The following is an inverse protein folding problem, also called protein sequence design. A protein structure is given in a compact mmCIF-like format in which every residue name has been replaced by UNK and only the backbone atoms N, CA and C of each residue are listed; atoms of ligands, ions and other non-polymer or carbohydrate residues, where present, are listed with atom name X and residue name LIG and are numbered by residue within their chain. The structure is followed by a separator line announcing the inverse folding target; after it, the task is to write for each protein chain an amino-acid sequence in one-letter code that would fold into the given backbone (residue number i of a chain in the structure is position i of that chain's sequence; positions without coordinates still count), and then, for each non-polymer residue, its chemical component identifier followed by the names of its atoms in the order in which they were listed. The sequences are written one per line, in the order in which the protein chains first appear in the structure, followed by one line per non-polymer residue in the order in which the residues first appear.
data_IF_993570300445
#
_entry.id   IF_993570300445
#
_cell.length_a   1.000
_cell.length_b   1.000
_cell.length_c   1.000
_cell.angle_alpha   90.00
_cell.angle_beta   90.00
_cell.angle_gamma   90.00
#
_symmetry.space_group_name_H-M   'P 1'
#
loop_
_entity.id
_entity.type
_entity.pdbx_description
1 polymer ?
#
# COMPACT_ATOMS: atom_id res chain seq x y z
N UNK A 1 9.02 5.11 -30.38
CA UNK A 1 7.91 6.22 -29.89
C UNK A 1 6.93 5.78 -29.10
N UNK A 2 6.63 4.69 -29.05
CA UNK A 2 5.54 4.25 -27.85
C UNK A 2 6.39 3.87 -26.48
N UNK A 3 7.76 3.91 -26.07
CA UNK A 3 8.51 3.62 -24.18
C UNK A 3 8.02 5.16 -24.22
N UNK A 4 8.58 5.97 -25.44
CA UNK A 4 8.47 7.53 -24.89
C UNK A 4 7.18 8.03 -23.82
N UNK A 5 6.24 7.41 -24.85
CA UNK A 5 4.93 7.98 -24.03
C UNK A 5 4.09 7.63 -23.15
N UNK A 6 4.71 6.49 -22.62
CA UNK A 6 4.65 5.23 -22.05
C UNK A 6 5.28 6.28 -20.33
N UNK A 7 6.32 6.59 -20.26
CA UNK A 7 7.18 7.44 -19.24
C UNK A 7 6.40 8.76 -18.77
N UNK A 8 6.03 8.89 -20.57
CA UNK A 8 5.05 10.72 -19.50
C UNK A 8 3.93 10.32 -18.98
N UNK A 9 3.28 9.29 -19.13
CA UNK A 9 2.11 8.72 -18.34
C UNK A 9 2.36 8.14 -16.57
N UNK A 10 3.50 7.54 -16.56
CA UNK A 10 4.17 7.20 -15.61
C UNK A 10 4.03 8.02 -14.15
N UNK A 11 4.33 8.87 -14.46
CA UNK A 11 4.55 10.03 -13.02
C UNK A 11 2.94 10.30 -12.37
N UNK A 12 1.73 10.68 -13.35
CA UNK A 12 0.35 10.75 -12.85
C UNK A 12 -0.51 9.48 -12.53
N UNK A 13 0.25 8.54 -13.41
CA UNK A 13 -0.31 7.41 -12.64
C UNK A 13 0.12 6.55 -11.57
N UNK A 14 1.46 6.66 -11.08
CA UNK A 14 1.63 6.60 -9.60
C UNK A 14 1.56 7.22 -8.37
N UNK A 15 0.95 8.62 -9.34
CA UNK A 15 0.24 9.27 -8.19
C UNK A 15 -1.43 9.19 -7.26
N UNK A 16 -1.58 8.79 -8.47
CA UNK A 16 -3.42 8.43 -8.93
C UNK A 16 -3.05 6.77 -7.91
N UNK A 17 -2.40 5.95 -8.27
CA UNK A 17 -2.35 4.87 -7.55
C UNK A 17 -2.42 4.53 -6.35
N UNK A 18 -1.04 5.71 -6.13
CA UNK A 18 -0.95 5.39 -4.63
C UNK A 18 -1.77 6.27 -3.65
N UNK A 19 -2.52 7.55 -4.19
CA UNK A 19 -3.59 8.08 -3.52
C UNK A 19 -4.86 6.78 -3.46
N UNK A 20 -5.22 6.60 -4.46
CA UNK A 20 -6.70 5.60 -4.59
C UNK A 20 -6.08 4.10 -3.67
N UNK A 21 -4.95 3.75 -3.40
CA UNK A 21 -4.57 2.73 -2.49
C UNK A 21 -4.59 3.55 -1.09
N UNK A 22 -4.34 4.80 -0.88
CA UNK A 22 -4.07 5.42 0.38
C UNK A 22 -5.45 5.41 1.01
N UNK A 23 -6.50 6.03 -0.01
CA UNK A 23 -7.85 6.24 0.43
C UNK A 23 -8.64 5.24 1.13
N UNK A 24 -8.48 3.87 -0.09
CA UNK A 24 -9.00 2.74 0.45
C UNK A 24 -8.41 2.03 2.20
N UNK A 25 -7.77 2.19 2.07
CA UNK A 25 -6.66 1.75 3.80
C UNK A 25 -7.33 2.32 4.93
N UNK A 26 -7.66 3.82 4.24
CA UNK A 26 -8.04 5.05 5.54
C UNK A 26 -9.96 4.55 5.39
N UNK A 27 -10.63 3.77 4.62
CA UNK A 27 -12.03 3.78 4.76
C UNK A 27 -12.18 2.40 5.02
N UNK A 28 -11.09 1.49 5.50
CA UNK A 28 -11.23 -0.23 5.46
C UNK A 28 -11.15 0.11 7.37
N UNK A 29 -10.11 0.87 7.52
CA UNK A 29 -9.65 1.29 9.29
C UNK A 29 -10.91 2.30 9.93
N UNK A 30 -11.47 2.75 9.21
CA UNK A 30 -12.33 3.79 9.86
C UNK A 30 -14.06 2.70 10.31
N UNK A 31 -13.87 1.74 8.82
CA UNK A 31 -15.05 0.57 8.71
C UNK A 31 -14.89 -0.52 9.25
N UNK A 32 -13.58 -0.59 10.51
CA UNK A 32 -13.14 -1.76 10.53
C UNK A 32 -14.02 -2.67 11.60
N UNK A 33 -15.09 -2.07 12.31
CA UNK A 33 -16.06 -3.01 13.40
C UNK A 33 -16.74 -3.42 12.40
N UNK A 34 -17.55 -2.88 11.60
CA UNK A 34 -18.61 -3.09 10.74
C UNK A 34 -17.84 -4.75 9.91
N UNK A 35 -16.96 -4.22 8.99
CA UNK A 35 -16.05 -5.26 8.28
C UNK A 35 -15.79 -6.64 8.86
N UNK A 36 -15.13 -6.50 10.29
CA UNK A 36 -15.03 -7.52 11.22
C UNK A 36 -16.50 -8.31 11.82
N UNK A 37 -17.20 -7.04 12.08
CA UNK A 37 -18.19 -7.94 12.43
C UNK A 37 -18.92 -9.28 11.30
N UNK A 38 -18.90 -8.39 10.26
CA UNK A 38 -19.70 -9.07 8.77
C UNK A 38 -19.30 -10.22 9.00
N UNK A 39 -17.62 -10.49 8.66
CA UNK A 39 -16.96 -11.06 8.31
C UNK A 39 -16.89 -12.58 9.40
N UNK A 40 -17.12 -12.30 10.52
CA UNK A 40 -16.92 -13.02 11.61
C UNK A 40 -18.58 -14.08 11.40
N UNK A 41 -18.37 -14.64 11.17
CA UNK A 41 -19.92 -15.47 10.51
C UNK A 41 -20.33 -16.07 12.41
N UNK A 42 -19.68 -16.68 13.15
CA UNK A 42 -19.54 -17.14 14.29
C UNK A 42 -18.59 -16.07 15.46
N UNK A 43 -18.71 -14.87 15.73
CA UNK A 43 -17.77 -14.30 16.61
C UNK A 43 -18.39 -15.16 18.42
N UNK A 44 -16.89 -15.97 18.24
CA UNK A 44 -16.16 -16.80 19.09
C UNK A 44 -15.86 -15.72 19.99
N UNK A 45 -16.18 -14.99 21.11
CA UNK A 45 -15.69 -14.26 21.93
C UNK A 45 -13.56 -13.80 22.00
N UNK A 46 -13.30 -15.33 22.26
CA UNK A 46 -12.10 -15.52 22.71
C UNK A 46 -11.42 -15.28 21.42
N UNK A 47 -11.47 -15.65 20.00
CA UNK A 47 -10.83 -15.03 19.05
C UNK A 47 -10.52 -13.83 18.28
N UNK A 48 -11.72 -13.26 18.45
CA UNK A 48 -12.33 -11.81 17.67
C UNK A 48 -11.43 -10.99 18.16
N UNK A 49 -10.37 -10.95 19.00
CA UNK A 49 -9.20 -10.04 19.78
C UNK A 49 -8.35 -10.24 18.47
N UNK A 50 -7.78 -11.29 18.25
CA UNK A 50 -6.67 -12.18 17.48
C UNK A 50 -6.91 -11.39 16.52
N UNK A 51 -7.73 -11.73 15.59
CA UNK A 51 -8.49 -11.25 14.24
C UNK A 51 -8.50 -9.83 14.17
N UNK A 52 -9.56 -9.39 15.12
CA UNK A 52 -8.95 -7.93 14.56
C UNK A 52 -7.54 -7.08 14.81
N UNK A 53 -6.80 -7.47 16.00
CA UNK A 53 -5.06 -6.77 15.68
C UNK A 53 -4.78 -7.55 14.70
N UNK A 54 -4.57 -8.29 13.85
CA UNK A 54 -3.88 -8.78 12.70
C UNK A 54 -5.13 -7.67 11.79
N UNK A 55 -5.42 -7.50 11.65
CA UNK A 55 -6.36 -7.28 10.27
C UNK A 55 -5.92 -5.76 10.59
N UNK A 56 -6.29 -5.10 11.73
CA UNK A 56 -6.23 -3.45 11.78
C UNK A 56 -4.31 -3.33 11.61
N UNK A 57 -3.32 -4.64 12.36
CA UNK A 57 -1.77 -4.32 12.24
C UNK A 57 -1.38 -4.24 11.03
N UNK A 58 -2.16 -5.61 10.17
CA UNK A 58 -1.72 -5.38 8.14
C UNK A 58 -2.40 -3.77 7.73
N UNK A 59 -3.45 -3.41 8.01
CA UNK A 59 -3.97 -2.72 7.22
C UNK A 59 -2.83 -1.05 7.90
N UNK A 60 -2.92 -1.20 9.37
CA UNK A 60 -1.78 0.27 10.23
C UNK A 60 -0.31 0.39 9.06
N UNK A 61 -0.25 -1.01 9.07
CA UNK A 61 1.24 -1.23 8.42
C UNK A 61 1.06 -0.75 7.37
N UNK A 62 0.65 -1.32 6.68
CA UNK A 62 0.56 -0.49 4.67
C UNK A 62 0.19 0.63 4.46
N UNK A 63 -0.63 1.30 5.49
CA UNK A 63 -0.74 3.08 5.33
C UNK A 63 0.42 3.77 5.51
N UNK A 64 1.25 3.21 6.84
CA UNK A 64 2.46 3.87 7.14
C UNK A 64 3.11 3.78 6.14
N UNK A 65 3.48 2.71 5.26
CA UNK A 65 4.38 2.36 3.89
C UNK A 65 3.94 3.41 3.10
N UNK A 66 2.53 3.38 2.71
CA UNK A 66 1.99 3.81 1.75
C UNK A 66 2.63 5.65 1.93
N UNK A 67 2.25 6.04 2.91
CA UNK A 67 2.17 7.06 3.69
C UNK A 67 3.72 7.85 3.36
N UNK A 68 4.73 7.11 3.76
CA UNK A 68 5.95 7.11 3.39
C UNK A 68 6.80 7.18 2.07
N UNK A 69 5.73 6.39 1.00
CA UNK A 69 5.95 6.58 -0.63
C UNK A 69 5.39 7.72 -1.24
N UNK A 70 4.55 8.12 -0.72
CA UNK A 70 3.78 9.06 -1.32
C UNK A 70 4.85 10.32 -0.85
N UNK A 71 5.26 10.52 0.54
CA UNK A 71 6.24 11.86 0.70
C UNK A 71 7.37 11.72 -0.20
N UNK A 72 8.19 10.29 -0.15
CA UNK A 72 8.99 10.33 -0.87
C UNK A 72 9.22 10.65 -2.79
N UNK A 73 7.01 10.20 -3.45
CA UNK A 73 7.51 10.76 -4.31
C UNK A 73 7.32 12.06 -4.52
N UNK A 74 6.42 12.43 -3.10
CA UNK A 74 6.19 14.34 -3.36
C UNK A 74 7.60 15.09 -3.68
N UNK A 75 8.33 14.65 -2.63
CA UNK A 75 9.77 15.14 -2.53
C UNK A 75 10.27 15.40 -3.95
N UNK A 76 10.04 14.61 -4.35
CA UNK A 76 10.87 14.07 -5.76
C UNK A 76 12.00 13.41 -6.40
N UNK A 77 12.18 12.55 -4.67
CA UNK A 77 13.35 11.94 -4.83
C UNK A 77 13.17 10.39 -5.64
N UNK A 78 11.82 10.03 -5.70
CA UNK A 78 11.63 8.64 -6.47
C UNK A 78 10.75 8.95 -7.26
N UNK A 79 10.45 10.02 -7.76
CA UNK A 79 9.61 10.54 -9.04
C UNK A 79 10.02 9.89 -10.30
N UNK A 80 11.19 10.05 -10.50
CA UNK A 80 12.12 10.33 -11.31
C UNK A 80 12.75 8.90 -11.43
N UNK A 81 12.40 7.64 -10.77
CA UNK A 81 13.18 6.53 -11.29
C UNK A 81 11.70 5.52 -11.88
N UNK A 82 11.81 5.29 -13.03
CA UNK A 82 11.48 4.70 -13.98
C UNK A 82 10.62 3.72 -13.72
N UNK A 83 11.79 2.70 -13.28
CA UNK A 83 11.85 1.37 -12.86
C UNK A 83 10.63 1.02 -11.57
N UNK A 84 11.10 2.04 -10.82
CA UNK A 84 10.35 2.13 -9.10
C UNK A 84 9.27 2.53 -9.43
N UNK A 85 8.60 3.99 -10.69
CA UNK A 85 7.47 3.97 -10.37
C UNK A 85 6.69 3.07 -11.20
N UNK A 86 7.10 2.13 -12.46
CA UNK A 86 6.19 0.88 -12.92
C UNK A 86 5.95 -0.36 -11.50
N UNK A 87 6.83 -0.21 -10.72
CA UNK A 87 7.09 -1.15 -9.67
C UNK A 87 5.59 -1.08 -8.56
N UNK A 88 6.09 0.23 -8.29
CA UNK A 88 5.12 0.98 -7.26
C UNK A 88 3.39 0.67 -8.14
N UNK A 89 3.32 1.62 -9.36
CA UNK A 89 2.03 1.30 -9.68
C UNK A 89 1.69 0.35 -10.05
N UNK A 90 1.77 -0.32 -10.19
CA UNK A 90 1.35 -2.40 -10.63
C UNK A 90 1.02 -2.64 -9.40
N UNK A 91 1.80 -2.58 -7.93
CA UNK A 91 1.53 -2.62 -6.91
C UNK A 91 0.34 -2.44 -5.82
N UNK A 92 0.33 -1.09 -6.21
CA UNK A 92 -0.86 -0.25 -5.92
C UNK A 92 -2.14 -0.23 -6.36
N UNK A 93 -1.49 -0.46 -7.60
CA UNK A 93 -3.17 -0.91 -8.52
C UNK A 93 -3.95 -1.91 -7.83
N UNK A 94 -2.79 -2.97 -8.27
CA UNK A 94 -3.72 -4.62 -7.29
C UNK A 94 -3.59 -4.32 -5.93
N UNK A 95 -3.19 -3.76 -4.99
CA UNK A 95 -3.76 -4.28 -3.91
C UNK A 95 -4.78 -2.65 -3.71
N UNK A 96 -4.71 -1.84 -4.07
CA UNK A 96 -6.03 -1.00 -4.32
C UNK A 96 -7.61 -1.57 -4.97
N UNK A 97 -7.29 -2.39 -5.79
CA UNK A 97 -8.22 -3.43 -5.96
C UNK A 97 -8.54 -4.64 -5.30
N UNK A 98 -7.66 -4.90 -5.02
CA UNK A 98 -8.04 -5.95 -3.83
C UNK A 98 -8.80 -5.68 -2.92
N UNK A 99 -8.35 -4.75 -2.14
CA UNK A 99 -8.91 -3.87 -0.61
C UNK A 99 -10.35 -3.67 -1.20
N UNK A 100 -10.38 -2.54 -2.20
CA UNK A 100 -11.88 -2.46 -2.53
C UNK A 100 -12.78 -3.62 -2.87
N UNK A 101 -12.27 -4.48 -3.42
CA UNK A 101 -13.32 -5.71 -3.87
C UNK A 101 -13.34 -6.43 -2.04
N UNK A 102 -12.02 -6.54 -1.30
CA UNK A 102 -12.99 -7.29 -0.02
C UNK A 102 -13.57 -6.27 1.11
N UNK A 103 -13.84 -4.63 0.72
CA UNK A 103 -14.63 -4.19 1.46
C UNK A 103 -16.28 -4.56 0.95
N UNK A 104 -16.30 -4.52 -0.32
CA UNK A 104 -17.55 -5.09 -1.03
C UNK A 104 -17.81 -6.40 -0.84
N UNK A 105 -16.90 -7.21 -1.10
CA UNK A 105 -17.60 -8.30 -0.70
C UNK A 105 -17.42 -9.04 0.71
N UNK A 106 -16.89 -8.42 2.20
CA UNK A 106 -16.99 -8.61 3.20
C UNK A 106 -16.04 -10.38 2.98
N UNK A 107 -14.84 -9.85 2.65
CA UNK A 107 -14.07 -11.31 2.51
C UNK A 107 -13.52 -11.81 4.02
N UNK A 108 -13.71 -13.58 4.50
CA UNK A 108 -13.31 -14.02 5.52
C UNK A 108 -12.00 -13.88 6.26
N UNK A 109 -11.94 -13.38 7.48
CA UNK A 109 -11.15 -12.98 8.47
C UNK A 109 -10.81 -13.70 9.43
N UNK A 110 -11.14 -15.00 9.15
CA UNK A 110 -10.56 -16.22 9.37
C UNK A 110 -8.64 -16.20 8.80
N UNK A 111 -8.60 -15.91 7.62
CA UNK A 111 -7.62 -15.53 6.76
C UNK A 111 -7.25 -14.56 6.78
N UNK A 112 -5.65 -14.50 6.70
CA UNK A 112 -4.71 -13.14 6.79
C UNK A 112 -4.18 -12.71 5.53
N UNK A 113 -5.43 -12.53 4.69
CA UNK A 113 -5.30 -11.79 3.67
C UNK A 113 -4.63 -10.43 3.56
N UNK A 114 -4.41 -9.62 5.06
CA UNK A 114 -3.96 -8.34 4.60
C UNK A 114 -2.82 -8.29 5.05
N UNK A 115 -1.81 -9.64 5.23
CA UNK A 115 -0.53 -9.54 5.26
C UNK A 115 0.06 -10.04 4.16
N UNK A 116 -0.64 -10.98 3.18
CA UNK A 116 -0.45 -10.84 1.92
C UNK A 116 -0.28 -9.92 0.80
N UNK A 117 -1.69 -9.05 1.10
CA UNK A 117 -1.62 -7.74 0.27
C UNK A 117 -0.33 -6.98 0.82
N UNK A 118 -0.04 -6.99 2.21
CA UNK A 118 1.03 -6.24 2.57
C UNK A 118 2.49 -6.43 2.31
N UNK A 119 2.73 -7.42 2.27
CA UNK A 119 4.36 -8.20 1.86
C UNK A 119 3.99 -7.96 0.32
N UNK A 120 3.52 -8.77 -0.55
CA UNK A 120 3.80 -8.65 -2.02
C UNK A 120 3.20 -7.16 -2.53
N UNK A 121 2.09 -6.16 -1.81
CA UNK A 121 1.91 -5.12 -3.09
C UNK A 121 2.29 -3.48 -1.94
N UNK A 122 3.24 -3.76 -0.62
CA UNK A 122 3.03 -2.62 -0.25
C UNK A 122 4.54 -3.12 0.09
N UNK A 123 4.75 -4.13 0.89
CA UNK A 123 6.09 -4.24 1.40
C UNK A 123 7.69 -4.47 0.10
N UNK A 124 7.44 -4.53 -0.40
CA UNK A 124 8.25 -4.88 -2.20
C UNK A 124 8.36 -3.12 -2.30
N UNK A 125 7.65 -2.41 -2.72
CA UNK A 125 7.57 -1.21 -3.06
C UNK A 125 7.73 -0.35 -2.01
N UNK A 126 7.86 -0.44 -1.32
CA UNK A 126 8.25 0.32 0.39
C UNK A 126 9.89 0.51 0.22
N UNK A 127 10.38 -1.03 0.26
CA UNK A 127 11.61 -1.67 0.75
C UNK A 127 12.67 -0.84 -0.73
N UNK A 128 12.06 -0.45 -1.86
CA UNK A 128 12.33 -0.12 -2.83
C UNK A 128 12.51 1.20 -2.72
N UNK A 129 11.63 1.71 -2.19
CA UNK A 129 11.17 3.24 -2.29
C UNK A 129 12.89 4.15 -0.46
N UNK A 130 12.78 2.69 0.38
CA UNK A 130 13.76 2.75 1.38
C UNK A 130 15.69 3.03 0.28
N UNK A 131 15.39 1.99 -0.45
CA UNK A 131 17.00 2.09 -1.62
C UNK A 131 17.04 3.40 -1.90
N UNK A 132 16.03 3.90 -2.60
CA UNK A 132 16.28 5.00 -2.93
C UNK A 132 16.49 6.46 -2.02
N UNK A 133 15.74 6.44 -1.04
CA UNK A 133 16.09 7.19 -0.06
C UNK A 133 17.33 7.42 0.72
N UNK A 134 17.73 5.94 0.74
CA UNK A 134 19.09 6.05 1.31
C UNK A 134 20.65 6.20 0.51
N UNK A 135 20.04 6.13 -0.45
CA UNK A 135 21.34 6.26 -1.97
C UNK A 135 20.84 8.13 -2.01
N UNK A 136 20.24 8.30 -2.31
CA UNK A 136 20.13 9.94 -2.07
C UNK A 136 20.77 10.58 -1.03
N UNK A 137 20.50 10.03 0.50
CA UNK A 137 21.17 10.39 1.76
C UNK A 137 22.59 9.84 1.74
N UNK A 138 22.79 9.00 0.66
CA UNK A 138 24.23 9.23 0.70
C UNK A 138 25.13 10.02 -0.33
N UNK A 139 24.37 10.43 -1.61
CA UNK A 139 24.87 11.17 -2.93
C UNK A 139 25.15 12.74 -2.15
N UNK A 140 24.52 13.23 -1.31
CA UNK A 140 23.98 14.29 -0.26
C UNK A 140 25.44 14.16 0.20
N UNK A 141 25.45 13.53 1.39
CA UNK A 141 26.65 13.47 2.25
C UNK A 141 27.85 13.60 1.72
N UNK A 142 28.41 12.96 0.42
CA UNK A 142 29.83 12.53 -0.45
C UNK A 142 29.79 14.00 -1.51
N UNK A 143 28.69 15.12 -1.32
CA UNK A 143 28.72 15.64 -1.92
C UNK A 143 29.05 17.24 -1.07
N UNK A 144 29.19 16.91 0.29
CA UNK A 144 29.78 17.93 0.75
C UNK A 144 30.78 17.60 1.19
#
# INVERSE_FOLDING_TARGET
MVLKGVFAVLIPTRFLTLLAHFFILICLLWDKEENLRSCLLNYNSEYANYFNNEYVSSLALSLGSVTVEFFGFLSGISMFSELHCLLSSACHTLAAFTWSISYIEQWDCSIPYGWYVFVLCVGIPFLSELTLFMGFIRHVSCSR
#
